data_IF_319764414078
#
_entry.id   IF_319764414078
#
_cell.length_a   1.000
_cell.length_b   1.000
_cell.length_c   1.000
_cell.angle_alpha   90.00
_cell.angle_beta   90.00
_cell.angle_gamma   90.00
#
_symmetry.space_group_name_H-M   'P 1'
#
loop_
_entity.id
_entity.type
_entity.pdbx_description
1 polymer ?
#
# COMPACT_ATOMS: atom_id res chain seq x y z
N UNK A 1 -5.03 -27.59 -6.71
CA UNK A 1 -4.65 -27.49 -7.82
C UNK A 1 -2.97 -27.73 -8.42
N UNK A 2 -2.85 -28.40 -8.75
CA UNK A 2 -1.32 -28.60 -9.66
C UNK A 2 -0.84 -27.20 -10.39
N UNK A 3 0.42 -27.05 -9.96
CA UNK A 3 1.34 -26.29 -10.77
C UNK A 3 1.22 -25.74 -12.26
N UNK A 4 0.82 -26.59 -13.05
CA UNK A 4 0.49 -25.80 -14.55
C UNK A 4 -1.02 -25.51 -14.45
N UNK A 5 -1.97 -25.97 -13.76
CA UNK A 5 -3.02 -25.47 -13.53
C UNK A 5 -3.41 -23.68 -12.76
N UNK A 6 -2.45 -23.43 -12.03
CA UNK A 6 -2.17 -22.39 -11.76
C UNK A 6 -1.31 -21.06 -12.81
N UNK A 7 -0.03 -21.94 -13.05
CA UNK A 7 0.42 -21.24 -14.05
C UNK A 7 -0.53 -20.88 -15.13
N UNK A 8 -1.27 -21.85 -15.78
CA UNK A 8 -2.44 -21.12 -16.86
C UNK A 8 -3.33 -20.35 -16.05
N UNK A 9 -3.82 -20.43 -15.09
CA UNK A 9 -5.02 -19.35 -14.83
C UNK A 9 -3.93 -17.60 -14.99
N UNK A 10 -3.05 -18.05 -14.05
CA UNK A 10 -1.91 -16.82 -14.19
C UNK A 10 -1.86 -16.10 -15.51
N UNK A 11 -1.54 -16.92 -16.66
CA UNK A 11 -1.39 -16.51 -17.92
C UNK A 11 -2.66 -15.82 -18.21
N UNK A 12 -3.95 -16.73 -18.19
CA UNK A 12 -5.33 -15.79 -18.63
C UNK A 12 -5.32 -14.43 -18.16
N UNK A 13 -5.05 -14.42 -17.13
CA UNK A 13 -4.94 -13.01 -15.79
C UNK A 13 -4.48 -11.77 -16.72
N UNK A 14 -2.84 -12.57 -17.08
CA UNK A 14 -2.16 -11.34 -17.04
C UNK A 14 -2.48 -10.78 -18.53
N UNK A 15 -2.81 -11.54 -19.32
CA UNK A 15 -3.52 -11.13 -20.73
C UNK A 15 -5.24 -10.82 -20.08
N UNK A 16 -5.65 -10.66 -19.53
CA UNK A 16 -7.28 -10.66 -19.47
C UNK A 16 -7.53 -9.01 -18.77
N UNK A 17 -6.22 -8.93 -17.89
CA UNK A 17 -5.44 -7.65 -16.81
C UNK A 17 -4.82 -6.37 -17.71
N UNK A 18 -4.23 -7.25 -18.99
CA UNK A 18 -3.05 -6.54 -19.55
C UNK A 18 -1.84 -6.08 -19.25
N UNK A 19 -1.87 -7.14 -17.75
CA UNK A 19 -0.26 -6.52 -16.72
C UNK A 19 0.17 -7.93 -16.71
N UNK A 20 1.69 -7.66 -16.63
CA UNK A 20 2.54 -8.28 -16.54
C UNK A 20 2.39 -9.81 -16.08
N UNK A 21 2.84 -11.18 -16.76
CA UNK A 21 2.98 -12.11 -16.14
C UNK A 21 3.95 -12.20 -14.59
N UNK A 22 4.38 -11.56 -14.04
CA UNK A 22 5.40 -11.21 -12.90
C UNK A 22 4.38 -10.43 -11.55
N UNK A 23 3.65 -9.65 -12.34
CA UNK A 23 2.67 -8.31 -11.23
C UNK A 23 1.87 -9.70 -11.24
N UNK A 24 1.27 -10.65 -12.19
CA UNK A 24 -0.17 -11.40 -11.60
C UNK A 24 0.32 -12.75 -10.59
N UNK A 25 2.01 -12.68 -11.23
CA UNK A 25 2.32 -14.15 -10.57
C UNK A 25 2.49 -13.21 -8.49
N UNK A 26 2.95 -11.71 -8.50
CA UNK A 26 3.49 -11.44 -7.28
C UNK A 26 1.52 -11.23 -6.65
N UNK A 27 0.91 -10.77 -7.16
CA UNK A 27 -0.57 -10.81 -6.85
C UNK A 27 -1.11 -12.01 -5.73
N UNK A 28 -0.85 -13.07 -6.70
CA UNK A 28 -1.50 -14.47 -6.35
C UNK A 28 -0.64 -15.00 -4.94
N UNK A 29 0.50 -14.92 -4.66
CA UNK A 29 1.61 -15.16 -3.81
C UNK A 29 0.71 -14.63 -2.61
N UNK A 30 0.70 -12.90 -2.38
CA UNK A 30 0.01 -11.88 -1.90
C UNK A 30 -1.25 -12.42 -1.36
N UNK A 31 -2.34 -13.03 -2.45
CA UNK A 31 -3.98 -13.45 -2.20
C UNK A 31 -3.64 -14.56 -1.33
N UNK A 32 -2.69 -15.24 -1.85
CA UNK A 32 -3.10 -16.55 -0.78
C UNK A 32 -1.97 -16.36 0.42
N UNK A 33 -1.23 -15.61 0.68
CA UNK A 33 -0.62 -15.10 2.16
C UNK A 33 -2.09 -14.52 2.58
N UNK A 34 -2.42 -13.76 2.38
CA UNK A 34 -3.96 -13.39 2.68
C UNK A 34 -5.10 -14.27 3.15
N UNK A 35 -5.08 -15.27 2.36
CA UNK A 35 -5.88 -16.32 2.43
C UNK A 35 -5.47 -16.63 3.92
N UNK A 36 -4.07 -17.26 4.17
CA UNK A 36 -3.93 -17.62 5.24
C UNK A 36 -3.66 -16.90 6.63
N UNK A 37 -3.73 -15.46 6.30
CA UNK A 37 -4.20 -14.16 7.44
C UNK A 37 -5.15 -14.84 7.91
N UNK A 38 -6.62 -14.47 6.90
CA UNK A 38 -7.90 -14.15 6.45
C UNK A 38 -8.54 -15.78 7.40
N UNK A 39 -8.34 -16.54 8.04
CA UNK A 39 -8.13 -17.84 8.25
C UNK A 39 -7.63 -18.10 9.84
N UNK A 40 -7.13 -17.26 10.69
CA UNK A 40 -5.64 -17.31 11.26
C UNK A 40 -6.62 -16.27 12.08
N UNK A 41 -6.01 -16.79 13.39
CA UNK A 41 -6.98 -16.19 14.30
C UNK A 41 -6.29 -14.71 15.05
N UNK A 42 -5.24 -13.69 13.83
CA UNK A 42 -4.94 -13.07 13.65
C UNK A 42 -5.85 -11.91 12.99
N UNK A 43 -6.30 -12.20 12.54
CA UNK A 43 -6.91 -11.51 10.99
C UNK A 43 -7.73 -10.00 11.62
N UNK A 44 -8.39 -9.59 12.50
CA UNK A 44 -8.18 -8.37 13.33
C UNK A 44 -7.38 -7.63 13.44
N UNK A 45 -6.24 -8.22 13.99
CA UNK A 45 -4.87 -7.42 14.71
C UNK A 45 -4.75 -6.99 13.41
N UNK A 46 -4.30 -7.03 11.99
CA UNK A 46 -3.62 -6.74 10.84
C UNK A 46 -5.05 -6.37 9.90
N UNK A 47 -4.21 -4.68 9.64
CA UNK A 47 -4.97 -3.89 9.04
C UNK A 47 -4.34 -3.80 7.88
N UNK A 48 -4.75 -3.95 6.21
CA UNK A 48 -4.08 -4.05 4.97
C UNK A 48 -4.18 -2.71 4.65
N UNK A 49 -2.69 -1.93 4.29
CA UNK A 49 -2.60 -0.50 3.91
C UNK A 49 -1.38 -0.84 2.89
N UNK A 50 -1.50 0.82 3.06
CA UNK A 50 0.09 0.95 1.48
C UNK A 50 -0.87 0.38 -0.14
N UNK A 51 0.44 0.30 -0.95
CA UNK A 51 0.05 -0.42 -1.94
C UNK A 51 -1.22 -1.23 -2.42
N UNK A 52 -1.15 -2.21 -1.69
CA UNK A 52 -1.96 -3.07 -1.49
C UNK A 52 -3.07 -2.93 -1.78
N UNK A 53 -3.66 -1.96 -0.70
CA UNK A 53 -5.17 -1.39 -0.47
C UNK A 53 -5.11 -0.97 -1.90
N UNK A 54 -4.48 0.36 -2.32
CA UNK A 54 -4.71 1.09 -3.49
C UNK A 54 -5.16 0.13 -4.45
N UNK A 55 -4.15 -0.65 -4.89
CA UNK A 55 -4.35 -1.87 -6.04
C UNK A 55 -5.78 -2.90 -5.62
N UNK A 56 -6.61 -2.77 -4.64
CA UNK A 56 -7.58 -3.96 -4.44
C UNK A 56 -8.71 -2.48 -4.91
N UNK A 57 -8.46 -1.30 -4.66
CA UNK A 57 -9.70 -0.41 -4.63
C UNK A 57 -9.87 -0.18 -6.08
N UNK A 58 -8.20 0.09 -6.99
CA UNK A 58 -8.58 0.95 -8.14
C UNK A 58 -8.54 -0.26 -9.17
N UNK A 59 -8.11 -1.11 -8.74
CA UNK A 59 -7.52 -2.18 -9.84
C UNK A 59 -6.10 -2.55 -9.90
N UNK A 60 -5.58 -4.19 -9.87
CA UNK A 60 -3.89 -4.18 -10.38
C UNK A 60 -3.57 -3.84 -11.59
N UNK A 61 -3.83 -3.39 -12.41
CA UNK A 61 -3.95 -2.88 -13.93
C UNK A 61 -3.85 -1.51 -13.83
N UNK A 62 -4.28 -0.33 -12.37
CA UNK A 62 -3.91 0.63 -12.24
C UNK A 62 -2.62 0.75 -11.44
N UNK A 63 -1.98 -0.10 -10.91
CA UNK A 63 -1.06 0.07 -9.68
C UNK A 63 -0.94 -1.48 -9.09
N UNK A 64 0.77 -1.61 -9.76
CA UNK A 64 1.17 -2.98 -8.83
C UNK A 64 2.07 -2.76 -7.60
N UNK A 65 2.14 -3.84 -6.62
CA UNK A 65 3.02 -3.77 -5.35
C UNK A 65 3.81 -4.62 -5.39
N UNK A 66 5.10 -4.24 -4.85
CA UNK A 66 6.09 -5.58 -4.37
C UNK A 66 6.28 -5.97 -2.84
N UNK A 67 5.03 -5.67 -2.05
CA UNK A 67 5.41 -5.31 -0.81
C UNK A 67 3.73 -5.54 0.01
N UNK A 68 3.86 -5.99 0.64
CA UNK A 68 2.41 -6.11 1.60
C UNK A 68 2.44 -5.15 3.08
N UNK A 69 1.50 -4.42 2.85
CA UNK A 69 1.65 -2.85 3.99
C UNK A 69 0.81 -3.58 4.96
N UNK A 70 1.36 -3.76 6.30
CA UNK A 70 -0.06 -4.07 7.80
C UNK A 70 -0.09 -2.62 8.23
N UNK A 71 -0.65 -2.57 9.69
CA UNK A 71 -0.56 -2.03 10.75
C UNK A 71 -1.42 -3.34 11.34
N UNK A 72 -0.79 -3.02 12.69
CA UNK A 72 -0.95 -3.93 13.64
C UNK A 72 -1.79 -3.10 14.71
N UNK A 73 -2.96 -3.41 14.79
CA UNK A 73 -3.53 -3.10 16.43
C UNK A 73 -3.80 -4.33 17.43
N UNK A 74 -4.07 -3.74 18.63
CA UNK A 74 -4.59 -4.65 19.99
C UNK A 74 -3.08 -6.08 19.76
N UNK A 75 -2.33 -5.98 19.25
CA UNK A 75 -1.07 -6.83 19.59
C UNK A 75 0.32 -6.02 20.11
N UNK A 76 0.74 -6.52 20.22
CA UNK A 76 2.10 -6.11 21.69
C UNK A 76 3.37 -6.39 20.12
N UNK A 77 3.70 -4.97 19.86
CA UNK A 77 4.21 -4.74 18.90
C UNK A 77 5.79 -5.11 19.48
N UNK A 78 6.59 -6.60 19.10
CA UNK A 78 7.87 -6.72 19.57
C UNK A 78 8.38 -7.80 18.46
N UNK A 79 9.28 -7.79 17.56
CA UNK A 79 9.95 -8.44 16.45
C UNK A 79 9.69 -9.42 16.95
N UNK A 80 10.56 -10.08 18.37
CA UNK A 80 9.90 -11.64 18.35
C UNK A 80 8.33 -12.18 18.44
N UNK A 81 7.64 -11.67 18.89
CA UNK A 81 6.09 -11.62 18.62
C UNK A 81 5.47 -11.33 17.27
N UNK A 82 5.95 -10.70 16.70
CA UNK A 82 5.80 -10.50 15.16
C UNK A 82 6.29 -11.56 14.32
N UNK A 83 7.14 -11.96 14.51
CA UNK A 83 8.15 -13.16 14.38
C UNK A 83 7.27 -14.51 14.45
N UNK A 84 6.64 -14.68 15.46
CA UNK A 84 6.03 -16.28 15.86
C UNK A 84 4.63 -15.96 15.28
N UNK A 85 4.36 -14.40 15.13
CA UNK A 85 3.06 -14.21 14.43
C UNK A 85 3.13 -14.73 12.97
N UNK A 86 3.56 -14.33 12.45
CA UNK A 86 4.03 -14.35 10.49
C UNK A 86 4.26 -15.98 10.94
N UNK A 87 5.16 -16.88 11.94
CA UNK A 87 5.77 -18.05 11.31
C UNK A 87 4.00 -19.38 11.43
N UNK A 88 3.29 -18.45 12.93
CA UNK A 88 2.06 -19.32 12.86
C UNK A 88 0.96 -19.02 11.83
N UNK A 89 0.86 -17.85 10.95
CA UNK A 89 0.26 -17.80 9.80
C UNK A 89 1.09 -18.76 8.74
N UNK A 90 1.85 -18.74 8.36
CA UNK A 90 2.46 -19.12 7.30
C UNK A 90 2.41 -21.03 7.35
N UNK A 91 2.56 -20.73 8.60
CA UNK A 91 2.91 -22.35 8.94
C UNK A 91 1.40 -23.05 8.90
N UNK A 92 -0.08 -22.66 8.08
CA UNK A 92 -1.27 -22.56 7.78
C UNK A 92 -1.39 -23.53 6.39
N UNK A 93 -0.39 -23.47 5.56
CA UNK A 93 -0.54 -23.52 4.61
C UNK A 93 -0.94 -24.66 4.39
N UNK A 94 -0.96 -25.06 2.97
CA UNK A 94 -1.28 -26.26 1.99
C UNK A 94 0.12 -27.12 1.51
N UNK A 95 -0.07 -28.21 0.97
CA UNK A 95 1.28 -28.99 0.05
C UNK A 95 1.67 -28.41 -0.80
N UNK A 96 0.79 -27.56 -1.22
CA UNK A 96 0.76 -27.00 -2.88
C UNK A 96 1.19 -25.60 -3.24
N UNK A 97 0.69 -24.47 -2.04
CA UNK A 97 1.51 -23.02 -1.57
C UNK A 97 1.73 -22.94 -0.45
N UNK A 98 3.30 -22.89 -0.11
CA UNK A 98 3.77 -22.61 1.19
C UNK A 98 4.46 -21.32 1.32
N UNK A 99 4.84 -20.73 2.19
CA UNK A 99 5.56 -19.65 2.70
C UNK A 99 7.13 -20.28 3.69
N UNK A 100 8.13 -19.10 3.03
CA UNK A 100 9.19 -19.48 4.11
C UNK A 100 9.15 -18.17 4.55
N UNK A 101 9.53 -17.88 5.82
CA UNK A 101 10.42 -16.60 6.51
C UNK A 101 10.96 -17.11 6.57
N UNK A 102 12.09 -15.80 5.69
CA UNK A 102 13.78 -15.81 5.78
C UNK A 102 14.46 -14.65 6.20
N UNK A 103 16.09 -14.84 6.17
CA UNK A 103 16.90 -13.76 6.78
C UNK A 103 16.34 -12.83 8.10
N UNK A 104 16.69 -11.93 8.08
CA UNK A 104 16.53 -11.51 9.44
C UNK A 104 15.36 -10.49 9.33
N UNK A 105 14.98 -9.71 10.12
CA UNK A 105 14.33 -8.47 10.11
C UNK A 105 15.06 -7.23 10.12
N UNK A 106 14.34 -6.02 9.17
CA UNK A 106 15.00 -4.48 9.17
C UNK A 106 14.03 -3.53 9.61
N UNK A 107 14.56 -2.72 10.28
CA UNK A 107 13.51 -1.13 10.92
C UNK A 107 13.35 -0.43 9.50
N UNK A 108 11.98 -0.44 9.32
CA UNK A 108 11.93 0.50 8.41
C UNK A 108 10.97 1.95 9.62
N UNK A 109 11.35 3.11 8.50
CA UNK A 109 10.67 4.16 8.91
C UNK A 109 11.52 4.92 10.57
N UNK A 110 12.53 5.11 10.19
CA UNK A 110 13.11 5.50 11.55
C UNK A 110 12.49 6.43 12.24
N UNK A 111 12.27 7.51 11.45
CA UNK A 111 11.14 8.48 11.90
C UNK A 111 9.88 8.46 12.80
N UNK A 112 9.18 7.62 12.41
CA UNK A 112 8.16 7.53 13.02
C UNK A 112 8.00 6.89 14.60
N UNK A 113 7.52 7.77 15.71
CA UNK A 113 6.99 6.91 17.07
C UNK A 113 7.51 5.81 17.45
N UNK A 114 6.94 4.81 16.96
CA UNK A 114 6.60 3.72 17.12
C UNK A 114 7.61 2.38 16.49
N UNK A 115 8.61 2.68 15.26
CA UNK A 115 8.44 2.23 14.15
C UNK A 115 8.34 1.24 13.19
N UNK A 116 8.65 0.60 12.38
CA UNK A 116 7.53 -0.68 11.52
C UNK A 116 9.06 -0.96 11.61
N UNK A 117 8.54 -2.64 11.35
CA UNK A 117 9.61 -3.18 10.79
C UNK A 117 8.97 -4.21 9.48
N UNK A 118 10.26 -4.99 8.71
CA UNK A 118 9.58 -5.24 7.58
C UNK A 118 10.11 -6.64 7.93
N UNK A 119 9.22 -7.52 7.11
CA UNK A 119 9.94 -9.21 7.57
C UNK A 119 10.38 -9.61 6.07
N UNK A 120 11.27 -10.87 5.85
CA UNK A 120 11.75 -11.27 4.16
C UNK A 120 10.87 -12.39 3.93
N UNK A 121 9.76 -13.19 3.61
CA UNK A 121 9.40 -14.15 3.18
C UNK A 121 9.47 -14.50 1.49
N UNK A 122 9.32 -16.23 1.18
CA UNK A 122 9.25 -16.35 -0.38
C UNK A 122 8.31 -17.50 0.06
N UNK A 123 7.64 -17.14 -1.25
CA UNK A 123 6.38 -17.98 -1.89
C UNK A 123 6.62 -18.99 -2.29
N UNK A 124 6.06 -20.11 -2.32
CA UNK A 124 6.42 -21.24 -3.01
C UNK A 124 5.30 -22.15 -4.05
N UNK A 125 5.65 -22.29 -5.12
CA UNK A 125 4.37 -23.53 -5.59
C UNK A 125 5.47 -24.24 -6.46
N UNK A 126 5.56 -25.77 -6.23
CA UNK A 126 6.33 -26.20 -6.92
C UNK A 126 7.84 -25.32 -6.76
N UNK A 127 8.48 -25.84 -8.11
CA UNK A 127 9.28 -25.06 -8.01
C UNK A 127 9.46 -23.29 -8.22
N UNK A 128 8.29 -22.83 -8.15
CA UNK A 128 8.41 -21.23 -8.35
C UNK A 128 8.77 -20.99 -7.50
N UNK A 129 9.46 -20.25 -7.32
CA UNK A 129 10.22 -18.97 -6.18
C UNK A 129 9.83 -17.52 -6.27
N UNK A 130 8.87 -16.83 -5.21
CA UNK A 130 8.81 -15.30 -5.25
C UNK A 130 9.30 -15.24 -3.93
N UNK A 131 9.98 -14.54 -3.96
CA UNK A 131 10.69 -13.24 -2.45
C UNK A 131 9.84 -12.22 -2.47
N UNK A 132 8.94 -11.74 -1.20
CA UNK A 132 8.77 -10.55 -1.09
C UNK A 132 8.51 -9.98 0.35
N UNK A 133 8.50 -9.12 1.05
CA UNK A 133 8.16 -8.13 1.59
C UNK A 133 7.19 -8.19 2.80
N UNK A 134 7.12 -8.02 4.20
CA UNK A 134 5.93 -7.94 4.49
C UNK A 134 6.36 -6.67 5.72
N UNK A 135 5.86 -5.43 5.43
CA UNK A 135 5.65 -4.41 6.09
C UNK A 135 5.05 -3.94 6.91
N UNK A 136 5.70 -4.14 8.70
CA UNK A 136 4.35 -4.02 9.48
C UNK A 136 4.80 -2.67 10.24
N UNK A 137 4.02 -1.90 10.77
CA UNK A 137 3.88 -0.69 11.65
C UNK A 137 2.70 -0.25 12.18
N UNK A 138 2.89 0.20 13.28
CA UNK A 138 1.71 0.35 14.54
C UNK A 138 1.57 1.80 15.00
N UNK A 139 0.54 2.13 15.95
CA UNK A 139 0.47 3.24 16.15
C UNK A 139 0.51 4.44 15.72
N UNK A 140 0.12 4.30 14.17
CA UNK A 140 -0.26 5.46 13.23
C UNK A 140 -1.91 5.66 13.39
N UNK A 141 -2.09 7.10 13.26
CA UNK A 141 -3.89 7.10 13.36
C UNK A 141 -4.51 6.63 12.30
N UNK A 142 -5.32 6.16 12.61
CA UNK A 142 -6.72 6.03 11.42
C UNK A 142 -7.95 6.14 11.30
N UNK A 143 -8.31 7.18 10.07
CA UNK A 143 -9.83 8.07 10.53
C UNK A 143 -10.30 7.35 9.16
N UNK A 144 -11.46 7.55 8.64
CA UNK A 144 -12.50 6.40 9.65
C UNK A 144 -11.88 4.97 10.20
N UNK A 145 -12.89 4.36 11.21
CA UNK A 145 -12.14 3.22 11.68
C UNK A 145 -12.37 2.32 10.83
N UNK A 146 -11.47 1.35 11.18
CA UNK A 146 -10.97 0.31 9.82
C UNK A 146 -12.24 -0.77 9.81
N UNK A 147 -12.81 -0.98 8.39
CA UNK A 147 -13.56 -1.80 8.38
C UNK A 147 -13.12 -3.44 7.79
N UNK A 148 -14.00 -4.65 8.33
CA UNK A 148 -13.72 -5.50 7.63
C UNK A 148 -14.46 -5.49 6.20
N UNK A 149 -13.93 -5.75 5.01
CA UNK A 149 -14.73 -5.69 4.26
C UNK A 149 -14.09 -7.28 3.39
N UNK A 150 -15.06 -7.25 2.12
CA UNK A 150 -14.98 -8.24 1.30
C UNK A 150 -13.76 -8.61 0.11
N UNK A 151 -12.73 -8.81 0.37
CA UNK A 151 -11.62 -9.25 -0.66
C UNK A 151 -11.52 -10.31 -1.67
N UNK A 152 -11.87 -9.70 -2.81
CA UNK A 152 -11.56 -11.22 -3.73
C UNK A 152 -10.51 -10.92 -4.48
N UNK A 153 -9.64 -12.20 -4.52
CA UNK A 153 -8.51 -13.15 -4.83
C UNK A 153 -8.51 -12.95 -6.36
N UNK A 154 -7.33 -13.07 -6.87
CA UNK A 154 -7.01 -12.86 -8.28
C UNK A 154 -7.43 -13.61 -9.12
N UNK A 155 -7.79 -14.97 -7.88
CA UNK A 155 -8.28 -16.44 -9.15
C UNK A 155 -9.73 -16.73 -8.53
N UNK A 156 -10.26 -15.89 -8.13
CA UNK A 156 -11.69 -15.50 -7.67
C UNK A 156 -12.04 -15.39 -6.56
N UNK A 157 -11.45 -16.43 -5.22
CA UNK A 157 -11.61 -16.47 -4.09
C UNK A 157 -12.09 -15.13 -3.56
N UNK A 158 -13.39 -15.56 -2.11
CA UNK A 158 -13.47 -14.75 -1.50
C UNK A 158 -12.99 -14.41 0.19
N UNK A 159 -12.78 -13.16 0.66
CA UNK A 159 -11.96 -13.59 1.60
C UNK A 159 -12.59 -12.46 2.82
N UNK A 160 -11.95 -12.23 4.31
CA UNK A 160 -12.62 -11.01 5.05
C UNK A 160 -11.65 -10.83 5.53
N UNK A 161 -10.95 -9.53 5.22
CA UNK A 161 -9.73 -8.83 6.01
C UNK A 161 -10.20 -7.61 6.42
N UNK A 162 -9.27 -6.88 7.44
CA UNK A 162 -9.13 -5.46 7.87
C UNK A 162 -8.76 -4.61 6.93
N UNK A 163 -9.30 -3.17 6.39
CA UNK A 163 -8.76 -2.59 5.73
C UNK A 163 -8.44 -1.18 6.11
N UNK A 164 -7.42 -0.35 6.42
CA UNK A 164 -6.69 0.93 6.26
C UNK A 164 -8.14 1.80 5.32
N UNK A 165 -8.99 2.94 5.90
CA UNK A 165 -9.63 4.06 4.79
C UNK A 165 -8.42 4.35 3.98
N UNK A 166 -8.61 4.90 3.13
CA UNK A 166 -8.30 5.37 1.85
C UNK A 166 -7.76 6.88 2.11
N UNK A 167 -9.13 7.72 3.20
CA UNK A 167 -8.74 8.76 3.62
C UNK A 167 -7.00 9.13 4.08
N UNK A 168 -7.15 7.84 5.27
CA UNK A 168 -5.87 7.76 6.15
C UNK A 168 -4.92 7.74 5.00
N UNK A 169 -5.05 7.05 4.08
CA UNK A 169 -3.79 6.50 2.75
C UNK A 169 -3.29 8.04 2.36
N UNK A 170 -4.39 8.42 1.91
CA UNK A 170 -4.20 10.07 1.25
C UNK A 170 -3.53 10.99 2.35
N UNK A 171 -4.16 11.34 3.61
CA UNK A 171 -3.52 11.81 5.14
C UNK A 171 -1.94 11.40 5.26
N UNK A 172 -1.51 10.50 5.16
CA UNK A 172 -0.22 9.71 5.07
C UNK A 172 0.69 10.42 4.02
N UNK A 173 0.27 10.32 2.80
CA UNK A 173 1.18 10.55 1.62
C UNK A 173 1.03 12.05 1.86
N UNK A 174 0.12 12.59 2.02
CA UNK A 174 0.01 14.11 1.73
C UNK A 174 1.07 14.80 2.78
N UNK A 175 1.02 14.48 3.57
CA UNK A 175 1.93 14.63 4.70
C UNK A 175 3.34 14.47 4.85
N UNK A 176 3.57 12.94 4.28
CA UNK A 176 4.91 13.15 3.84
C UNK A 176 5.17 13.58 2.62
N UNK A 177 4.63 14.08 1.95
CA UNK A 177 4.94 14.98 0.75
C UNK A 177 5.20 16.40 1.00
N UNK A 178 4.40 16.93 2.28
CA UNK A 178 4.70 18.50 2.42
C UNK A 178 5.76 18.12 3.44
N UNK A 179 5.91 17.20 4.28
CA UNK A 179 7.14 17.22 5.12
C UNK A 179 8.13 17.38 4.53
N UNK A 180 8.45 16.56 3.57
CA UNK A 180 9.66 16.29 2.27
C UNK A 180 10.03 17.76 1.83
N UNK A 181 8.79 18.53 0.97
CA UNK A 181 8.95 19.20 0.23
C UNK A 181 9.75 19.18 -1.01
N UNK A 182 10.84 19.96 -1.36
CA UNK A 182 12.43 19.79 -2.47
C UNK A 182 12.97 18.31 -2.42
N UNK A 183 12.75 17.56 -1.16
CA UNK A 183 13.80 16.87 -0.78
C UNK A 183 12.99 15.37 -1.07
N UNK A 184 11.73 15.42 -1.88
CA UNK A 184 10.53 14.05 -1.95
C UNK A 184 10.94 13.54 -3.68
N UNK A 185 11.38 12.16 -3.60
CA UNK A 185 11.55 11.66 -4.67
C UNK A 185 10.65 10.33 -4.91
N UNK A 186 9.34 10.70 -3.91
CA UNK A 186 8.67 9.21 -4.04
C UNK A 186 7.32 9.57 -4.63
N UNK A 187 7.53 10.00 -6.29
CA UNK A 187 6.41 9.86 -7.02
C UNK A 187 5.64 8.91 -7.15
N UNK A 188 5.05 7.84 -6.32
CA UNK A 188 4.50 6.52 -6.18
C UNK A 188 3.21 7.59 -5.38
N UNK A 189 3.66 8.78 -4.31
CA UNK A 189 2.74 9.11 -3.54
C UNK A 189 1.65 10.36 -4.28
N UNK A 190 2.33 10.90 -5.08
CA UNK A 190 1.59 11.94 -6.08
C UNK A 190 0.54 10.86 -6.90
N UNK A 191 1.02 10.04 -7.50
CA UNK A 191 0.34 9.23 -8.04
C UNK A 191 -0.99 8.45 -7.37
N UNK A 192 -0.46 7.82 -6.51
CA UNK A 192 -1.26 7.17 -4.92
C UNK A 192 -2.90 8.54 -4.82
N UNK A 193 -1.95 9.43 -4.32
CA UNK A 193 -2.85 10.47 -4.08
C UNK A 193 -4.18 10.91 -5.46
N UNK A 194 -3.56 11.38 -6.51
CA UNK A 194 -3.72 11.75 -7.63
C UNK A 194 -5.45 10.41 -8.16
N UNK A 195 -4.71 9.34 -7.87
CA UNK A 195 -5.79 8.05 -8.55
C UNK A 195 -6.80 8.12 -7.05
N UNK A 196 -6.94 8.13 -6.14
CA UNK A 196 -7.55 8.05 -4.86
C UNK A 196 -8.90 9.26 -4.93
N UNK A 197 -8.33 10.39 -5.11
CA UNK A 197 -8.81 11.43 -5.14
C UNK A 197 -9.73 11.97 -6.24
N UNK A 198 -9.01 11.21 -7.05
CA UNK A 198 -10.06 11.31 -8.77
C UNK A 198 -11.63 10.41 -8.88
N UNK A 199 -11.02 9.29 -8.10
CA UNK A 199 -11.89 8.78 -8.06
C UNK A 199 -13.05 8.29 -7.17
N UNK A 200 -13.16 9.67 -6.83
CA UNK A 200 -14.94 9.83 -6.15
C UNK A 200 -15.07 8.91 -4.74
N UNK A 201 -14.09 8.60 -4.62
CA UNK A 201 -14.63 7.24 -3.46
C UNK A 201 -14.48 8.39 -1.83
N UNK A 202 -13.59 9.23 -1.71
CA UNK A 202 -13.27 9.91 -0.65
C UNK A 202 -14.69 10.75 0.43
N UNK A 203 -14.80 10.52 1.39
CA UNK A 203 -15.52 11.32 2.57
C UNK A 203 -15.22 12.54 2.35
N UNK A 204 -15.46 13.97 2.18
CA UNK A 204 -14.69 14.89 2.35
C UNK A 204 -14.32 15.12 3.77
N UNK A 205 -15.16 15.39 4.69
CA UNK A 205 -14.92 15.68 6.22
C UNK A 205 -14.13 14.74 6.76
N UNK A 206 -14.08 13.36 6.61
CA UNK A 206 -13.55 11.90 6.89
C UNK A 206 -12.13 12.42 6.68
N UNK A 207 -11.81 12.93 5.05
CA UNK A 207 -10.80 13.26 4.56
C UNK A 207 -10.01 14.34 5.83
N UNK A 208 -10.92 15.57 6.04
CA UNK A 208 -10.18 16.53 6.51
C UNK A 208 -10.20 15.85 7.95
N UNK A 209 -10.86 14.66 8.44
CA UNK A 209 -10.32 14.67 10.00
C UNK A 209 -9.19 13.38 9.96
N UNK A 210 -8.94 12.85 8.84
CA UNK A 210 -7.75 11.58 8.67
C UNK A 210 -6.56 12.63 8.72
N UNK A 211 -6.29 13.79 8.25
CA UNK A 211 -5.78 14.47 7.56
C UNK A 211 -5.17 15.28 9.05
N UNK A 212 -5.97 16.10 9.89
CA UNK A 212 -5.75 16.26 11.03
C UNK A 212 -5.29 15.32 11.99
N UNK A 213 -5.87 14.32 12.01
CA UNK A 213 -5.01 13.59 12.72
C UNK A 213 -4.31 12.94 12.61
N UNK A 214 -3.80 12.61 11.68
CA UNK A 214 -2.11 12.27 10.71
C UNK A 214 -0.92 13.23 11.03
N UNK A 215 -1.46 14.68 10.60
CA UNK A 215 -0.65 15.93 11.00
C UNK A 215 -0.90 16.03 11.82
N UNK A 216 -1.63 16.22 13.36
CA UNK A 216 -0.95 16.11 14.61
C UNK A 216 -0.33 14.98 14.97
N UNK A 217 -0.47 13.65 15.09
CA UNK A 217 0.47 12.59 15.83
C UNK A 217 2.05 12.75 15.05
N UNK A 218 2.23 13.43 13.91
CA UNK A 218 3.51 13.01 13.18
C UNK A 218 4.02 14.44 13.61
N UNK A 219 3.22 15.37 13.75
CA UNK A 219 4.02 17.10 14.41
C UNK A 219 3.77 17.82 13.52
N UNK A 220 3.51 17.67 12.17
CA UNK A 220 3.15 18.72 10.97
C UNK A 220 2.22 19.64 10.94
N UNK A 221 2.96 20.83 12.00
CA UNK A 221 2.02 21.89 12.02
C UNK A 221 2.24 23.05 10.51
N UNK A 222 1.46 22.94 9.86
CA UNK A 222 1.45 23.75 8.39
C UNK A 222 -0.39 24.10 8.57
N UNK A 223 0.12 25.62 8.08
CA UNK A 223 -1.45 26.43 7.84
C UNK A 223 -1.33 26.28 6.31
N UNK A 224 -2.95 26.04 5.71
CA UNK A 224 -3.32 26.05 4.21
C UNK A 224 -2.43 26.68 3.46
N UNK A 225 -1.86 28.03 3.92
CA UNK A 225 -1.02 29.00 3.14
C UNK A 225 0.44 28.53 2.76
N UNK A 226 0.69 27.62 4.04
CA UNK A 226 2.41 27.09 3.91
C UNK A 226 2.22 25.25 2.93
N UNK A 227 1.06 24.71 2.91
CA UNK A 227 0.88 23.73 2.65
C UNK A 227 0.90 24.42 0.68
N UNK A 228 0.30 25.21 0.86
CA UNK A 228 0.16 25.83 -1.20
C UNK A 228 1.46 26.54 -1.38
N UNK A 229 2.26 27.24 -0.53
CA UNK A 229 3.47 27.33 -0.81
C UNK A 229 4.21 26.26 -1.42
N UNK A 230 4.78 25.30 -0.25
CA UNK A 230 5.46 24.11 -0.73
C UNK A 230 4.67 23.39 -2.03
N UNK A 231 3.50 23.16 -2.34
CA UNK A 231 2.79 22.50 -3.60
C UNK A 231 3.13 23.77 -4.74
N UNK A 232 3.70 24.62 -4.41
CA UNK A 232 3.97 25.60 -5.68
C UNK A 232 5.64 25.61 -5.72
N UNK A 233 6.29 25.75 -5.03
CA UNK A 233 7.64 25.33 -4.98
C UNK A 233 7.79 23.97 -5.54
N UNK A 234 7.27 22.42 -5.63
CA UNK A 234 7.19 21.61 -6.09
C UNK A 234 6.76 21.25 -7.80
N UNK A 235 5.58 22.54 -7.84
CA UNK A 235 5.17 21.98 -9.26
C UNK A 235 5.47 23.21 -10.00
N UNK A 236 6.46 24.10 -9.64
CA UNK A 236 7.35 25.09 -10.61
C UNK A 236 8.80 24.30 -10.47
N UNK A 237 9.42 23.18 -10.08
CA UNK A 237 10.43 22.57 -10.27
C UNK A 237 10.58 21.60 -10.99
N UNK A 238 11.30 21.97 -12.06
CA UNK A 238 11.71 21.18 -13.09
C UNK A 238 11.89 19.53 -12.72
N UNK A 239 12.85 19.29 -11.82
CA UNK A 239 13.43 17.87 -11.39
C UNK A 239 12.25 16.94 -10.99
N UNK A 240 10.93 17.64 -10.21
CA UNK A 240 10.10 16.79 -10.37
C UNK A 240 9.46 16.33 -11.65
N UNK A 241 8.90 17.01 -12.63
CA UNK A 241 8.62 16.63 -13.78
C UNK A 241 9.10 15.59 -14.58
N UNK A 242 10.65 15.77 -14.42
CA UNK A 242 11.53 14.71 -15.13
C UNK A 242 11.81 13.44 -13.80
N UNK A 243 11.43 13.64 -12.61
CA UNK A 243 11.30 12.35 -11.90
C UNK A 243 10.14 11.72 -12.14
N UNK A 244 9.01 12.33 -12.63
CA UNK A 244 7.43 12.08 -13.05
C UNK A 244 7.45 11.65 -13.96
N UNK A 245 8.17 11.75 -15.27
CA UNK A 245 8.33 11.11 -16.53
C UNK A 245 9.58 9.44 -16.68
N UNK A 246 10.60 10.12 -15.57
CA UNK A 246 11.16 8.67 -15.49
C UNK A 246 10.14 7.23 -14.28
N UNK A 247 8.97 8.37 -13.41
CA UNK A 247 8.10 6.85 -13.04
C UNK A 247 6.96 6.74 -13.72
N UNK A 248 7.07 7.23 -14.99
CA UNK A 248 5.87 7.13 -15.91
C UNK A 248 6.63 5.82 -16.94
N UNK A 249 7.58 6.16 -17.52
CA UNK A 249 8.66 5.10 -18.02
C UNK A 249 8.68 3.74 -17.58
N UNK A 250 8.50 3.57 -16.15
CA UNK A 250 8.79 2.29 -15.46
C UNK A 250 7.66 1.77 -15.09
N UNK A 251 6.06 2.58 -15.28
CA UNK A 251 4.50 2.59 -14.74
C UNK A 251 4.17 3.03 -16.18
N UNK A 252 3.32 1.70 -17.18
CA UNK A 252 2.48 1.75 -17.93
C UNK A 252 1.13 2.61 -17.69
N UNK A 253 0.57 2.42 -16.18
CA UNK A 253 -0.52 2.46 -16.01
C UNK A 253 -0.48 4.16 -15.71
N UNK A 254 0.64 4.85 -15.22
CA UNK A 254 0.17 6.19 -15.62
C UNK A 254 0.63 7.04 -16.79
N UNK A 255 0.66 6.22 -17.98
CA UNK A 255 1.48 7.10 -19.31
C UNK A 255 0.83 8.07 -19.45
N UNK A 256 -0.84 8.25 -19.11
CA UNK A 256 -1.91 9.36 -19.72
C UNK A 256 -1.87 10.79 -18.54
N UNK A 257 -1.23 10.42 -17.34
CA UNK A 257 -1.23 11.69 -16.40
C UNK A 257 -0.41 12.56 -16.63
N UNK A 258 -0.68 13.50 -16.84
CA UNK A 258 0.95 14.61 -16.62
C UNK A 258 1.26 14.93 -15.29
N UNK A 259 2.40 15.82 -15.05
CA UNK A 259 2.45 15.96 -13.80
C UNK A 259 1.76 17.31 -13.51
N UNK A 260 1.61 18.33 -14.04
CA UNK A 260 0.38 19.41 -14.35
C UNK A 260 -0.30 18.93 -13.69
N UNK A 261 -1.28 18.03 -13.90
CA UNK A 261 -2.72 17.34 -13.54
C UNK A 261 -2.98 16.57 -12.43
N UNK A 262 -1.30 16.11 -11.93
CA UNK A 262 -1.17 16.07 -10.56
C UNK A 262 -1.20 17.15 -9.48
N UNK A 263 -0.51 18.21 -9.87
CA UNK A 263 -0.11 19.48 -9.29
C UNK A 263 -1.62 20.50 -8.56
N UNK A 264 -2.29 19.86 -9.89
CA UNK A 264 -4.03 20.81 -9.95
C UNK A 264 -5.14 20.14 -8.43
N UNK A 265 -4.37 18.56 -8.46
CA UNK A 265 -5.51 17.62 -7.67
C UNK A 265 -4.57 17.85 -6.34
N UNK A 266 -3.17 18.08 -6.17
CA UNK A 266 -2.84 18.44 -4.84
C UNK A 266 -3.27 20.03 -4.30
N UNK A 267 -3.16 21.04 -5.28
CA UNK A 267 -3.63 21.91 -4.84
C UNK A 267 -5.27 22.11 -4.07
N UNK A 268 -6.20 21.51 -5.30
CA UNK A 268 -7.04 21.14 -5.10
C UNK A 268 -7.82 20.51 -3.69
N UNK A 269 -6.81 19.13 -3.18
CA UNK A 269 -6.98 18.53 -2.47
C UNK A 269 -6.84 19.45 -1.47
N UNK A 270 -5.84 20.24 -1.11
CA UNK A 270 -5.66 21.35 0.15
C UNK A 270 -6.19 22.40 0.46
N UNK A 271 -6.51 22.65 -1.02
CA UNK A 271 -8.06 23.65 -1.13
C UNK A 271 -9.40 23.34 -0.14
N UNK A 272 -9.55 21.85 -0.54
CA UNK A 272 -10.74 21.49 0.30
C UNK A 272 -10.69 21.08 1.60
N UNK A 273 -9.31 20.50 1.91
CA UNK A 273 -9.28 20.26 3.22
C UNK A 273 -8.61 20.76 4.16
N UNK A 274 -7.62 21.90 4.01
CA UNK A 274 -7.27 22.52 5.34
C UNK A 274 -7.70 23.85 5.10
#
# INVERSE_FOLDING_TARGET
MNKDSIVNKLRIRSSELNVSFNDVLSQFFYDEFLKLLSMSKYNENFLLKGGMLVAYKIGLQNRSTRDIDFLINGLDFNIENMRNIISDIVSMHTNEVWYELIGNWELIRLDDIYGGTRFHLIGHVSNIRLPFTLDIATGDPIYPTPKKEKYRTLLGDFIYLYFYSLESVVAEKLQTILARAENNTRMKDFYDIYIIFNNNGLELESLKLAIRYTFSYRHTNISKKNALDITKLICENPVFEERWIRFQNKNTYVMNITFDSICDCLKELICNTF
#
